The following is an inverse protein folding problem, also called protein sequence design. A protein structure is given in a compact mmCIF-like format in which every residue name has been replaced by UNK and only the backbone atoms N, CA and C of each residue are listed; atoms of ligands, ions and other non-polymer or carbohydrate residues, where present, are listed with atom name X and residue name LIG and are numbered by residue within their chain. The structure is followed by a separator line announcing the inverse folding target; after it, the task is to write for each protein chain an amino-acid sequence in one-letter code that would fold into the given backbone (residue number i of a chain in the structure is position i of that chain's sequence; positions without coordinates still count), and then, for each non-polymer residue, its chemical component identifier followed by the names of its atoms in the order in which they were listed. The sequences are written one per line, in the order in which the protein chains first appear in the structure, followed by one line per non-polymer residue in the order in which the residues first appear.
data_IF_352594201814
#
_entry.id   IF_352594201814
#
_cell.length_a   1.000
_cell.length_b   1.000
_cell.length_c   1.000
_cell.angle_alpha   90.00
_cell.angle_beta   90.00
_cell.angle_gamma   90.00
#
_symmetry.space_group_name_H-M   'P 1'
#
loop_
_entity.id
_entity.type
_entity.pdbx_description
1 polymer ?
#
# COMPACT_ATOMS: atom_id res chain seq x y z
N UNK A 1 25.23 -5.58 6.61
CA UNK A 1 26.09 -6.04 5.33
C UNK A 1 24.72 -5.25 4.10
N UNK A 2 25.22 -4.02 3.76
CA UNK A 2 24.32 -3.85 2.05
C UNK A 2 24.43 -4.07 0.91
N UNK A 3 23.34 -4.88 0.78
CA UNK A 3 22.96 -5.57 -0.45
C UNK A 3 22.82 -4.77 -1.41
N UNK A 4 24.01 -4.43 -2.20
CA UNK A 4 23.69 -3.60 -3.32
C UNK A 4 23.93 -4.73 -4.68
N UNK A 5 22.29 -5.42 -4.93
CA UNK A 5 22.50 -5.91 -5.64
C UNK A 5 21.01 -6.64 -5.83
N UNK A 6 20.16 -7.60 -6.80
CA UNK A 6 18.60 -7.57 -6.76
C UNK A 6 19.12 -9.58 -6.37
N UNK A 7 17.85 -8.83 -5.26
CA UNK A 7 17.55 -9.88 -4.20
C UNK A 7 16.72 -10.71 -4.89
N UNK A 8 16.89 -12.43 -5.02
CA UNK A 8 15.96 -13.23 -5.38
C UNK A 8 14.97 -13.48 -4.12
N UNK A 9 13.73 -13.11 -4.30
CA UNK A 9 12.76 -13.40 -3.18
C UNK A 9 12.44 -15.23 -2.74
N UNK A 10 12.61 -15.46 -1.97
CA UNK A 10 12.05 -17.07 -0.91
C UNK A 10 10.83 -17.03 -1.44
N UNK A 11 10.05 -18.11 -1.49
CA UNK A 11 8.76 -18.48 -2.07
C UNK A 11 7.65 -17.80 -0.28
N UNK A 12 8.50 -18.02 0.69
CA UNK A 12 7.90 -17.02 2.08
C UNK A 12 8.25 -15.36 1.87
N UNK A 13 8.97 -14.99 1.47
CA UNK A 13 9.00 -13.53 1.44
C UNK A 13 8.44 -12.92 0.23
N UNK A 14 8.18 -13.81 -1.09
CA UNK A 14 7.33 -13.41 -2.25
C UNK A 14 5.42 -13.49 -1.73
N UNK A 15 4.98 -14.42 -0.77
CA UNK A 15 4.26 -15.15 0.56
C UNK A 15 3.53 -13.30 0.73
N UNK A 16 4.63 -12.71 1.99
CA UNK A 16 4.65 -11.78 1.95
C UNK A 16 4.19 -10.38 1.72
N UNK A 17 5.03 -10.29 0.16
CA UNK A 17 5.14 -9.23 -1.19
C UNK A 17 3.22 -9.04 -1.26
N UNK A 18 3.05 -10.49 -1.31
CA UNK A 18 1.90 -9.99 -2.13
C UNK A 18 0.79 -10.22 -1.27
N UNK A 19 0.73 -10.25 -0.08
CA UNK A 19 0.14 -10.07 0.72
C UNK A 19 -0.04 -8.68 1.30
N UNK A 20 1.17 -8.15 1.01
CA UNK A 20 1.30 -6.01 1.11
C UNK A 20 0.91 -5.74 -0.06
N UNK A 21 0.88 -6.25 -1.35
CA UNK A 21 0.62 -5.96 -3.05
C UNK A 21 -1.18 -6.21 -2.81
N UNK A 22 -2.05 -6.82 -2.48
CA UNK A 22 -3.33 -6.81 -2.30
C UNK A 22 -4.07 -6.04 -1.52
N UNK A 23 -3.64 -5.48 -0.31
CA UNK A 23 -3.64 -4.33 0.91
C UNK A 23 -3.65 -3.09 -0.46
N UNK A 24 -2.39 -2.88 -0.72
CA UNK A 24 -2.14 -1.42 -1.57
C UNK A 24 -3.03 -1.67 -2.74
N UNK A 25 -3.35 -2.42 -3.60
CA UNK A 25 -4.56 -2.64 -4.32
C UNK A 25 -5.74 -2.22 -3.78
N UNK A 26 -6.35 -2.83 -2.62
CA UNK A 26 -7.63 -2.15 -2.11
C UNK A 26 -7.43 -1.26 -1.84
N UNK A 27 -6.43 -0.73 -1.18
CA UNK A 27 -6.17 1.12 -1.04
C UNK A 27 -6.02 1.93 -2.44
N UNK A 28 -5.69 2.12 -3.09
CA UNK A 28 -5.69 2.24 -4.40
C UNK A 28 -7.13 2.24 -5.21
N UNK A 29 -7.95 1.36 -5.29
CA UNK A 29 -8.94 1.24 -5.85
C UNK A 29 -10.22 2.27 -4.65
N UNK A 30 -9.78 2.34 -3.55
CA UNK A 30 -10.70 2.91 -2.90
C UNK A 30 -10.69 4.42 -3.83
N UNK A 31 -8.85 5.02 -3.56
CA UNK A 31 -8.77 6.07 -3.77
C UNK A 31 -9.07 6.74 -5.28
N UNK A 32 -8.66 5.76 -5.84
CA UNK A 32 -9.43 5.83 -7.41
C UNK A 32 -10.82 6.54 -7.37
N UNK A 33 -11.73 5.46 -6.84
CA UNK A 33 -13.37 6.17 -6.45
C UNK A 33 -13.64 7.38 -5.37
N UNK A 34 -12.52 7.56 -4.44
CA UNK A 34 -12.69 9.10 -3.59
C UNK A 34 -12.32 9.94 -4.82
N UNK A 35 -11.57 10.11 -5.76
CA UNK A 35 -10.76 11.39 -6.65
C UNK A 35 -11.99 11.55 -7.31
N UNK A 36 -12.12 13.46 -7.24
CA UNK A 36 -12.48 14.42 -8.17
C UNK A 36 -12.35 15.35 -7.35
N UNK A 37 -13.09 16.68 -8.53
CA UNK A 37 -12.82 17.99 -8.38
C UNK A 37 -12.94 18.70 -7.15
N UNK A 38 -12.33 19.19 -6.48
CA UNK A 38 -12.28 19.64 -5.12
C UNK A 38 -11.55 18.84 -3.84
N UNK A 39 -10.96 17.66 -4.28
CA UNK A 39 -10.87 16.83 -3.18
C UNK A 39 -8.97 17.15 -3.34
N UNK A 40 -8.77 17.25 -1.82
CA UNK A 40 -7.23 17.74 -1.75
C UNK A 40 -6.62 16.14 -1.53
N UNK A 41 -4.94 16.42 -2.05
CA UNK A 41 -4.35 14.96 -2.17
C UNK A 41 -4.07 14.99 -0.22
N UNK A 42 -4.03 15.64 0.83
CA UNK A 42 -4.59 15.72 2.23
C UNK A 42 -5.55 15.15 2.46
N UNK A 43 -6.60 15.02 1.85
CA UNK A 43 -8.25 13.99 1.66
C UNK A 43 -7.73 12.65 1.13
N UNK A 44 -7.00 12.43 0.24
CA UNK A 44 -6.49 10.90 -0.14
C UNK A 44 -5.55 10.37 0.72
N UNK A 45 -4.97 11.18 1.19
CA UNK A 45 -3.54 10.72 1.95
C UNK A 45 -4.45 10.03 3.61
N UNK A 46 -5.53 11.04 4.16
CA UNK A 46 -5.92 10.42 5.11
C UNK A 46 -7.12 9.74 4.61
N UNK A 47 -7.54 9.34 3.75
CA UNK A 47 -8.70 8.34 3.77
C UNK A 47 -7.40 6.68 3.15
N UNK A 48 -6.14 6.69 2.91
CA UNK A 48 -5.19 5.97 2.52
C UNK A 48 -4.87 5.18 3.96
N UNK A 49 -4.30 6.20 5.08
CA UNK A 49 -4.17 5.87 6.14
C UNK A 49 -5.27 5.12 6.92
N UNK A 50 -6.60 5.40 7.08
CA UNK A 50 -7.74 5.34 7.65
C UNK A 50 -7.31 3.80 7.01
N UNK A 51 -7.49 3.32 6.01
CA UNK A 51 -7.87 1.73 4.93
C UNK A 51 -6.34 1.25 5.50
N UNK A 52 -5.09 1.82 5.59
CA UNK A 52 -3.89 0.93 5.60
C UNK A 52 -4.18 0.18 7.80
N UNK A 53 -4.56 0.88 8.29
CA UNK A 53 -4.68 0.61 9.43
C UNK A 53 -6.11 -0.47 9.69
N UNK A 54 -7.14 -0.02 8.91
CA UNK A 54 -8.17 -1.29 8.78
C UNK A 54 -7.71 -2.49 8.89
N UNK A 55 -6.30 -2.66 7.66
CA UNK A 55 -5.94 -3.82 7.26
C UNK A 55 -4.48 -4.03 8.32
N UNK A 56 -4.34 -3.24 9.08
CA UNK A 56 -2.94 -3.77 10.31
C UNK A 56 -1.99 -3.34 9.64
N UNK A 57 -1.77 -2.60 8.32
CA UNK A 57 -0.74 -2.18 7.74
C UNK A 57 -0.33 -0.62 8.02
N UNK A 58 1.21 -0.66 8.18
CA UNK A 58 1.30 0.77 8.07
C UNK A 58 1.87 1.36 6.63
N UNK A 59 1.43 2.55 6.41
CA UNK A 59 2.16 3.22 5.01
C UNK A 59 3.56 3.65 5.14
N UNK A 60 4.23 3.46 4.14
CA UNK A 60 6.03 3.85 4.34
C UNK A 60 6.32 5.18 4.27
#
# INVERSE_FOLDING_TARGET
MNKMGIIIKSPNEIGIMREAGRIVAIVLDILSRAIKPGVTTGKLDAIAAKVFKEYGARAS
#
